data_IF_353993389132
#
_entry.id   IF_353993389132
#
_cell.length_a   1.000
_cell.length_b   1.000
_cell.length_c   1.000
_cell.angle_alpha   90.00
_cell.angle_beta   90.00
_cell.angle_gamma   90.00
#
_symmetry.space_group_name_H-M   'P 1'
#
loop_
_entity.id
_entity.type
_entity.pdbx_description
1 polymer ?
#
# COMPACT_ATOMS: atom_id res chain seq x y z
N UNK A 1 -78.86 -29.85 15.68
CA UNK A 1 -77.25 -29.89 15.28
C UNK A 1 -76.37 -28.76 15.86
N UNK A 2 -75.85 -28.42 16.72
CA UNK A 2 -75.19 -26.78 16.64
C UNK A 2 -73.64 -27.37 15.64
N UNK A 3 -73.57 -26.27 14.61
CA UNK A 3 -72.07 -26.52 13.59
C UNK A 3 -71.34 -25.14 15.32
N UNK A 4 -70.18 -25.56 15.60
CA UNK A 4 -69.06 -25.03 15.87
C UNK A 4 -68.13 -24.14 14.76
N UNK A 5 -68.66 -22.49 14.97
CA UNK A 5 -67.70 -21.66 14.07
C UNK A 5 -66.66 -20.73 15.29
N UNK A 6 -65.96 -21.19 15.46
CA UNK A 6 -64.83 -20.88 16.62
C UNK A 6 -63.49 -20.93 16.12
N UNK A 7 -63.00 -21.31 15.27
CA UNK A 7 -61.47 -21.63 14.84
C UNK A 7 -60.78 -20.86 13.97
N UNK A 8 -61.69 -20.36 12.95
CA UNK A 8 -61.51 -19.62 12.15
C UNK A 8 -60.42 -18.24 12.20
N UNK A 9 -61.31 -17.58 13.33
CA UNK A 9 -60.44 -16.25 13.57
C UNK A 9 -59.52 -16.29 14.30
N UNK A 10 -59.35 -16.92 14.86
CA UNK A 10 -57.52 -17.26 15.51
C UNK A 10 -56.16 -17.21 14.63
N UNK A 11 -56.34 -18.11 13.86
CA UNK A 11 -55.66 -18.54 13.00
C UNK A 11 -55.56 -17.42 11.92
N UNK A 12 -56.53 -16.53 11.55
CA UNK A 12 -56.31 -15.74 10.26
C UNK A 12 -55.45 -14.45 11.43
N UNK A 13 -55.59 -14.38 13.02
CA UNK A 13 -54.85 -13.29 13.21
C UNK A 13 -53.33 -13.84 13.52
N UNK A 14 -53.31 -14.87 13.65
CA UNK A 14 -52.20 -15.17 13.62
C UNK A 14 -51.08 -15.32 12.84
N UNK A 15 -51.10 -15.10 11.15
CA UNK A 15 -50.56 -14.99 10.60
C UNK A 15 -50.71 -13.54 9.87
N UNK A 16 -51.15 -11.98 10.09
CA UNK A 16 -50.67 -11.08 10.20
C UNK A 16 -49.43 -10.45 10.68
N UNK A 17 -49.46 -11.27 11.96
CA UNK A 17 -48.39 -10.96 12.95
C UNK A 17 -46.64 -11.44 11.95
N UNK A 18 -46.67 -11.91 11.23
CA UNK A 18 -45.28 -12.93 10.79
C UNK A 18 -44.66 -11.73 9.53
N UNK A 19 -45.46 -10.95 9.33
CA UNK A 19 -44.90 -10.26 7.92
C UNK A 19 -44.45 -8.79 8.35
N UNK A 20 -44.05 -8.26 9.53
CA UNK A 20 -43.79 -7.03 10.33
C UNK A 20 -42.55 -7.31 10.79
N UNK A 21 -41.95 -8.63 10.18
CA UNK A 21 -40.30 -8.53 10.72
C UNK A 21 -39.35 -8.41 9.80
N UNK A 22 -39.48 -7.37 9.26
CA UNK A 22 -38.17 -6.86 8.10
C UNK A 22 -37.84 -5.84 7.69
N UNK A 23 -37.72 -4.98 9.00
CA UNK A 23 -37.15 -3.49 9.20
C UNK A 23 -36.08 -3.46 9.79
N UNK A 24 -34.80 -4.63 9.94
CA UNK A 24 -33.79 -4.77 10.37
C UNK A 24 -32.23 -4.82 9.77
N UNK A 25 -32.74 -3.97 8.62
CA UNK A 25 -31.31 -3.87 7.56
C UNK A 25 -31.53 -2.23 7.16
N UNK A 26 -31.23 -1.19 7.89
CA UNK A 26 -30.72 0.11 7.73
C UNK A 26 -29.56 -0.14 7.12
N UNK A 27 -29.58 -0.26 5.95
CA UNK A 27 -28.22 -0.15 4.89
C UNK A 27 -28.01 1.56 5.59
N UNK A 28 -26.77 1.35 6.00
CA UNK A 28 -25.96 2.97 6.33
C UNK A 28 -25.80 3.00 5.38
N UNK A 29 -25.98 4.11 4.39
CA UNK A 29 -25.32 4.17 3.15
C UNK A 29 -24.34 5.54 3.76
N UNK A 30 -23.07 5.19 3.91
CA UNK A 30 -22.01 6.15 4.23
C UNK A 30 -21.49 7.05 3.12
N UNK A 31 -21.96 8.55 3.42
CA UNK A 31 -21.88 9.82 2.62
C UNK A 31 -20.27 9.31 1.93
N UNK A 32 -19.94 9.43 0.54
CA UNK A 32 -19.02 10.04 -0.45
C UNK A 32 -18.31 11.06 0.01
N UNK A 33 -18.39 12.13 1.28
CA UNK A 33 -17.36 12.96 1.86
C UNK A 33 -17.25 12.15 3.34
N UNK A 34 -17.63 11.42 3.98
CA UNK A 34 -17.24 10.14 5.25
C UNK A 34 -16.65 9.23 4.63
N UNK A 35 -16.56 8.49 3.54
CA UNK A 35 -15.46 7.77 2.55
C UNK A 35 -14.69 8.52 2.67
N UNK A 36 -14.11 9.51 1.86
CA UNK A 36 -12.72 10.44 1.52
C UNK A 36 -12.23 11.02 2.88
N UNK A 37 -12.97 11.49 3.78
CA UNK A 37 -12.53 11.93 4.88
C UNK A 37 -11.84 10.38 5.70
N UNK A 38 -12.13 9.43 6.07
CA UNK A 38 -11.71 8.13 6.19
C UNK A 38 -10.48 7.92 5.34
N UNK A 39 -10.19 7.49 3.89
CA UNK A 39 -9.35 7.50 2.96
C UNK A 39 -8.21 8.49 3.09
N UNK A 40 -8.30 9.76 3.28
CA UNK A 40 -7.26 10.88 3.66
C UNK A 40 -6.40 10.35 4.87
N UNK A 41 -5.23 10.31 4.22
CA UNK A 41 -3.73 10.44 5.22
C UNK A 41 -3.67 11.80 6.26
N UNK A 42 -3.60 10.98 8.06
CA UNK A 42 -3.57 12.46 8.84
C UNK A 42 -2.32 11.60 9.78
N UNK A 43 -1.95 12.98 10.82
CA UNK A 43 -0.48 13.02 11.35
C UNK A 43 -0.98 11.46 12.11
N UNK A 44 -2.29 10.90 12.47
CA UNK A 44 -1.73 9.77 13.23
C UNK A 44 -1.72 8.51 12.75
N UNK A 45 -1.98 8.19 11.06
CA UNK A 45 -1.57 7.08 10.63
C UNK A 45 -0.20 6.74 10.59
N UNK A 46 0.03 5.47 10.46
CA UNK A 46 1.42 5.20 10.63
C UNK A 46 2.07 4.65 9.24
N UNK A 47 3.02 5.33 8.81
CA UNK A 47 3.72 5.05 7.33
C UNK A 47 4.30 3.42 7.93
N UNK A 48 4.24 2.79 6.20
CA UNK A 48 4.84 1.82 6.27
C UNK A 48 6.55 1.66 6.91
N UNK A 49 7.12 0.71 7.97
CA UNK A 49 8.37 0.97 8.32
C UNK A 49 8.73 -0.58 8.39
N UNK A 50 10.78 -0.17 8.70
CA UNK A 50 11.06 -1.80 9.59
C UNK A 50 11.25 -2.08 10.73
N UNK A 51 11.13 -3.32 11.08
CA UNK A 51 11.21 -3.10 12.66
C UNK A 51 12.35 -2.25 13.21
N UNK A 52 13.37 -2.31 12.41
CA UNK A 52 14.70 -1.71 13.62
C UNK A 52 14.11 -0.05 13.29
N UNK A 53 13.14 0.42 12.85
CA UNK A 53 13.00 1.57 12.36
C UNK A 53 11.41 2.22 13.55
N UNK A 54 11.19 0.86 13.90
CA UNK A 54 9.79 1.29 14.50
C UNK A 54 9.47 1.98 16.28
N UNK A 55 10.80 1.77 16.35
CA UNK A 55 11.20 2.47 18.05
C UNK A 55 11.71 3.85 17.89
N UNK A 56 11.56 4.59 16.62
CA UNK A 56 12.27 5.78 16.80
C UNK A 56 10.85 6.62 16.51
N UNK A 57 10.65 8.32 16.69
CA UNK A 57 10.33 8.85 16.52
C UNK A 57 9.40 9.17 15.18
N UNK A 58 8.57 10.01 14.54
CA UNK A 58 8.01 9.27 13.52
C UNK A 58 8.46 10.11 11.99
N UNK A 59 9.27 11.47 12.50
CA UNK A 59 9.81 12.14 11.32
C UNK A 59 11.52 10.81 11.18
N UNK A 60 12.13 10.70 12.25
CA UNK A 60 13.26 9.50 12.17
C UNK A 60 13.01 8.58 11.80
N UNK A 61 12.23 7.49 12.03
CA UNK A 61 11.30 6.41 10.89
C UNK A 61 11.26 6.30 9.91
N UNK A 62 10.80 7.97 9.04
CA UNK A 62 10.38 7.99 8.04
C UNK A 62 12.20 7.58 7.61
N UNK A 63 13.09 8.38 7.85
CA UNK A 63 13.92 8.75 7.16
C UNK A 63 15.18 7.05 7.11
N UNK A 64 14.95 6.89 8.70
CA UNK A 64 15.54 5.43 8.67
C UNK A 64 14.69 4.43 7.84
N UNK A 65 13.57 4.41 7.56
CA UNK A 65 12.88 3.56 6.76
C UNK A 65 13.47 4.06 4.97
N UNK A 66 13.83 5.20 4.75
CA UNK A 66 14.01 4.99 3.81
C UNK A 66 15.60 5.14 3.06
N UNK A 67 16.40 5.15 4.41
CA UNK A 67 17.35 4.67 4.35
C UNK A 67 18.05 3.43 4.30
N UNK A 68 17.47 2.22 4.45
CA UNK A 68 17.32 1.02 4.82
C UNK A 68 17.21 0.71 3.20
N UNK A 69 16.08 0.95 2.82
CA UNK A 69 15.84 0.73 1.39
C UNK A 69 16.45 1.12 0.38
N UNK A 70 17.01 2.67 0.35
CA UNK A 70 17.73 3.45 -0.27
C UNK A 70 19.38 1.94 -0.46
N UNK A 71 20.01 1.61 0.58
CA UNK A 71 20.64 0.97 0.81
C UNK A 71 20.70 -0.50 0.26
N UNK A 72 19.49 -0.68 0.39
CA UNK A 72 19.54 -2.16 0.05
C UNK A 72 19.40 -2.45 -1.66
N UNK A 73 18.64 -1.59 -1.95
CA UNK A 73 18.45 -1.27 -3.60
C UNK A 73 19.86 -0.78 -4.44
N UNK A 74 20.89 0.41 -3.29
CA UNK A 74 22.16 0.38 -3.79
C UNK A 74 23.12 -0.87 -3.88
N UNK A 75 22.62 -1.50 -2.74
CA UNK A 75 23.66 -2.78 -2.79
C UNK A 75 23.22 -3.50 -3.91
N UNK A 76 22.02 -3.96 -3.98
CA UNK A 76 21.52 -4.79 -5.51
C UNK A 76 21.94 -4.50 -6.73
N UNK A 77 21.76 -3.06 -7.12
CA UNK A 77 21.93 -2.76 -8.32
C UNK A 77 23.20 -2.56 -8.22
N UNK A 78 24.33 -2.39 -7.50
CA UNK A 78 25.86 -2.54 -7.59
C UNK A 78 26.37 -4.15 -7.94
N UNK A 79 25.55 -5.42 -7.44
CA UNK A 79 25.61 -6.65 -7.56
C UNK A 79 25.64 -6.98 -8.76
N UNK A 80 24.61 -6.23 -9.49
CA UNK A 80 24.28 -6.65 -10.99
C UNK A 80 25.50 -6.14 -12.11
N UNK A 81 26.74 -5.66 -11.49
CA UNK A 81 27.62 -5.55 -12.08
C UNK A 81 27.46 -5.09 -13.53
N UNK A 82 26.51 -3.66 -13.41
CA UNK A 82 26.32 -3.17 -14.69
C UNK A 82 27.43 -2.10 -15.36
N UNK A 83 27.98 -2.75 -16.33
CA UNK A 83 29.54 -2.00 -16.83
C UNK A 83 28.35 -0.41 -17.79
N UNK A 84 28.75 0.42 -17.09
CA UNK A 84 28.94 1.67 -17.67
C UNK A 84 29.51 2.33 -19.11
N UNK A 85 29.09 2.72 -20.50
CA UNK A 85 29.63 3.16 -21.67
C UNK A 85 30.23 4.38 -21.41
N UNK A 86 29.84 5.29 -20.15
CA UNK A 86 30.84 6.28 -19.80
C UNK A 86 29.90 6.69 -18.26
N UNK A 87 31.35 7.46 -17.49
CA UNK A 87 30.84 8.06 -16.51
C UNK A 87 29.36 8.66 -16.23
N UNK A 88 28.64 8.70 -15.27
CA UNK A 88 27.91 8.91 -15.19
C UNK A 88 27.45 9.13 -13.33
N UNK A 89 26.43 9.75 -13.03
CA UNK A 89 26.29 10.76 -11.85
C UNK A 89 25.13 11.05 -11.75
N UNK A 90 23.83 10.61 -11.81
CA UNK A 90 22.55 11.48 -11.95
C UNK A 90 21.27 10.41 -10.76
N UNK A 91 20.50 11.26 -10.73
CA UNK A 91 19.34 10.75 -9.86
C UNK A 91 18.08 10.32 -10.78
N UNK A 92 17.80 9.01 -10.53
CA UNK A 92 16.88 8.40 -10.85
C UNK A 92 15.25 8.55 -9.93
N UNK A 93 13.90 8.84 -9.79
CA UNK A 93 13.10 8.62 -8.74
C UNK A 93 12.44 7.12 -8.95
N UNK A 94 12.02 6.77 -7.99
CA UNK A 94 11.37 5.56 -8.22
C UNK A 94 9.74 5.65 -7.24
N UNK A 95 8.58 5.41 -8.12
CA UNK A 95 7.96 5.55 -7.38
C UNK A 95 7.34 3.83 -6.92
N UNK A 96 7.65 3.77 -5.30
CA UNK A 96 7.23 2.44 -4.67
C UNK A 96 5.76 2.38 -4.17
N UNK A 97 5.34 1.21 -4.25
CA UNK A 97 4.32 0.91 -3.63
C UNK A 97 4.73 -0.18 -2.47
N UNK A 98 4.31 -0.15 -1.24
CA UNK A 98 4.20 -1.00 -0.26
C UNK A 98 2.51 -1.86 -0.10
N UNK A 99 2.21 -2.63 -0.10
CA UNK A 99 0.96 -3.31 0.21
C UNK A 99 0.72 -3.85 1.44
N UNK A 100 -0.10 -4.26 1.49
CA UNK A 100 -1.30 -4.46 2.95
C UNK A 100 -0.45 -5.31 3.37
N UNK A 101 0.62 -6.26 2.98
CA UNK A 101 1.35 -7.20 3.62
C UNK A 101 2.98 -6.93 3.38
N UNK A 102 2.55 -5.83 2.91
CA UNK A 102 4.65 -5.27 3.21
C UNK A 102 5.57 -5.44 2.03
N UNK A 103 4.84 -5.98 1.11
CA UNK A 103 5.44 -6.73 -0.30
C UNK A 103 5.71 -4.87 -1.10
N UNK A 104 6.97 -4.99 -1.60
CA UNK A 104 7.24 -3.74 -2.01
C UNK A 104 6.96 -4.23 -3.69
N UNK A 105 6.71 -3.35 -4.37
CA UNK A 105 6.38 -2.86 -5.90
C UNK A 105 6.70 -2.14 -6.89
N UNK A 106 7.25 -1.66 -7.97
CA UNK A 106 7.59 -0.85 -8.26
C UNK A 106 6.59 -0.64 -9.84
N UNK A 107 6.16 0.83 -9.06
CA UNK A 107 4.97 1.32 -10.05
C UNK A 107 5.39 2.19 -11.18
N UNK A 108 6.09 3.10 -10.70
CA UNK A 108 6.59 3.95 -12.23
C UNK A 108 8.01 4.31 -11.80
N UNK A 109 9.38 4.54 -12.46
CA UNK A 109 10.70 4.61 -12.76
C UNK A 109 10.76 6.11 -13.72
N UNK A 110 11.22 7.22 -13.31
CA UNK A 110 12.07 8.26 -13.83
C UNK A 110 13.24 8.46 -14.03
N UNK A 111 13.61 7.47 -15.52
CA UNK A 111 15.61 7.25 -15.74
C UNK A 111 15.71 8.36 -17.00
N UNK A 112 16.56 9.29 -16.26
CA UNK A 112 17.05 9.77 -17.25
C UNK A 112 17.51 9.22 -18.45
N UNK A 113 17.50 9.80 -19.79
CA UNK A 113 17.90 8.95 -21.31
C UNK A 113 19.81 8.84 -21.05
N UNK A 114 20.34 9.65 -20.49
CA UNK A 114 21.66 9.21 -20.47
C UNK A 114 21.99 7.95 -19.70
N UNK A 115 21.39 8.16 -18.07
CA UNK A 115 21.24 6.72 -17.58
C UNK A 115 21.22 5.17 -18.66
N UNK A 116 19.89 5.38 -19.56
CA UNK A 116 19.68 4.27 -20.41
C UNK A 116 20.71 3.93 -21.33
N UNK A 117 21.22 5.59 -22.15
CA UNK A 117 22.08 5.14 -22.88
C UNK A 117 23.21 4.44 -22.43
N UNK A 118 24.11 4.60 -21.26
CA UNK A 118 24.75 4.37 -20.71
C UNK A 118 24.75 3.34 -19.85
N UNK A 119 24.05 2.76 -20.00
CA UNK A 119 23.17 1.32 -18.78
C UNK A 119 22.14 0.96 -18.94
N UNK A 120 21.47 0.68 -20.63
CA UNK A 120 20.67 -0.28 -20.82
C UNK A 120 19.70 -0.76 -20.12
N UNK A 121 20.05 -1.87 -19.35
CA UNK A 121 19.34 -2.40 -18.76
C UNK A 121 19.25 -2.23 -17.14
N UNK A 122 18.98 -0.62 -17.12
CA UNK A 122 18.69 -0.29 -15.64
C UNK A 122 17.78 -0.27 -15.37
N UNK A 123 16.64 -0.23 -16.45
CA UNK A 123 15.59 -0.24 -15.59
C UNK A 123 15.09 -1.57 -15.04
N UNK A 124 15.27 -2.80 -15.63
CA UNK A 124 14.91 -4.39 -15.55
C UNK A 124 16.05 -4.58 -13.75
N UNK A 125 16.91 -4.01 -14.07
CA UNK A 125 17.70 -4.39 -12.78
C UNK A 125 17.21 -3.43 -11.59
N UNK A 126 16.70 -2.53 -11.55
CA UNK A 126 15.75 -1.42 -11.04
C UNK A 126 14.47 -2.42 -10.23
N UNK A 127 13.71 -2.85 -11.14
CA UNK A 127 12.96 -3.63 -10.89
C UNK A 127 13.06 -4.86 -10.26
N UNK A 128 13.95 -5.70 -10.51
CA UNK A 128 14.78 -6.72 -10.18
C UNK A 128 15.42 -6.30 -8.19
N UNK A 129 15.79 -5.39 -8.33
CA UNK A 129 16.01 -4.99 -6.98
C UNK A 129 15.07 -4.60 -6.38
N UNK A 130 13.87 -3.83 -6.78
CA UNK A 130 13.23 -3.74 -5.53
C UNK A 130 11.91 -5.02 -5.41
N UNK A 131 11.93 -5.95 -6.45
CA UNK A 131 11.34 -7.16 -5.97
C UNK A 131 12.28 -8.00 -5.07
N UNK A 132 13.62 -7.44 -4.75
CA UNK A 132 13.78 -8.56 -3.92
C UNK A 132 14.30 -7.32 -2.38
N UNK A 133 13.62 -6.00 -2.40
CA UNK A 133 13.69 -5.77 -1.10
C UNK A 133 12.75 -6.73 -0.24
N UNK A 134 13.16 -7.19 1.71
CA UNK A 134 12.57 -7.45 2.42
C UNK A 134 11.30 -6.83 2.72
N UNK A 135 10.46 -8.03 3.17
CA UNK A 135 8.76 -7.30 3.57
C UNK A 135 9.05 -6.43 4.65
N UNK A 136 8.35 -5.07 4.16
CA UNK A 136 8.25 -4.23 5.46
C UNK A 136 6.81 -4.79 6.44
N UNK A 137 6.57 -3.25 7.08
CA UNK A 137 5.48 -3.67 7.67
C UNK A 137 4.87 -2.79 7.28
N UNK A 138 3.56 -2.86 7.16
CA UNK A 138 2.33 -2.54 6.23
C UNK A 138 2.21 -0.88 6.84
N UNK A 139 1.57 0.07 6.32
CA UNK A 139 1.14 1.27 6.95
C UNK A 139 -0.17 0.80 7.43
N UNK A 140 -0.61 1.88 8.74
CA UNK A 140 -1.59 1.50 9.10
C UNK A 140 -2.63 2.79 9.32
N UNK A 141 -3.79 2.80 8.55
CA UNK A 141 -4.24 3.68 8.85
C UNK A 141 -5.27 3.26 10.37
N UNK A 142 -4.92 4.61 11.40
CA UNK A 142 -5.11 4.19 12.79
C UNK A 142 -6.57 4.52 12.99
N UNK A 143 -7.31 5.15 12.59
CA UNK A 143 -8.97 5.73 12.84
C UNK A 143 -9.78 4.96 12.69
N UNK A 144 -9.40 3.55 11.62
CA UNK A 144 -9.64 2.01 11.44
C UNK A 144 -9.53 1.17 11.83
N UNK A 145 -8.20 0.83 12.33
CA UNK A 145 -7.21 -0.06 12.88
C UNK A 145 -6.75 -0.97 11.47
N UNK A 146 -7.16 -0.50 10.19
CA UNK A 146 -6.73 -1.59 9.06
C UNK A 146 -4.76 -1.10 8.65
N UNK A 147 -4.96 -2.34 7.86
CA UNK A 147 -3.65 -2.16 7.19
C UNK A 147 -3.68 -1.79 6.04
N UNK A 148 -3.22 -0.59 5.14
CA UNK A 148 -3.68 -0.05 3.81
C UNK A 148 -2.30 -0.05 2.92
N UNK A 149 -2.76 0.21 1.30
CA UNK A 149 -1.17 0.28 0.61
C UNK A 149 -0.41 1.89 0.77
N UNK A 150 0.32 1.36 1.02
CA UNK A 150 1.28 2.78 0.95
C UNK A 150 2.15 3.21 -0.23
N UNK A 151 1.84 4.11 -1.17
CA UNK A 151 2.94 4.79 -2.07
C UNK A 151 3.70 5.84 -1.71
N UNK A 152 4.82 6.20 -2.19
CA UNK A 152 5.71 7.34 -1.94
C UNK A 152 6.56 7.01 -3.13
N UNK A 153 7.45 8.27 -3.17
CA UNK A 153 8.45 8.68 -4.24
C UNK A 153 10.11 8.55 -3.46
N UNK A 154 11.12 7.67 -4.07
CA UNK A 154 12.17 7.47 -3.69
C UNK A 154 13.35 8.00 -4.62
N UNK A 155 14.04 9.26 -4.50
CA UNK A 155 15.34 8.94 -5.26
C UNK A 155 16.30 8.38 -4.83
N UNK A 156 17.37 7.71 -6.23
CA UNK A 156 18.43 7.39 -5.71
C UNK A 156 19.07 7.86 -6.86
N UNK A 157 20.35 7.82 -6.07
CA UNK A 157 20.96 8.24 -7.15
C UNK A 157 22.40 7.51 -7.72
N UNK A 158 22.39 7.39 -8.99
CA UNK A 158 23.42 6.35 -9.96
C UNK A 158 24.58 6.93 -10.23
N UNK A 159 26.07 6.06 -9.71
CA UNK A 159 26.70 6.52 -10.46
C UNK A 159 27.56 5.15 -10.62
N UNK A 160 28.23 5.41 -11.77
CA UNK A 160 29.07 4.87 -12.80
C UNK A 160 30.25 4.83 -13.22
N UNK A 161 31.66 4.29 -13.54
CA UNK A 161 32.52 4.51 -14.21
C UNK A 161 32.54 3.58 -15.58
N UNK A 162 33.05 3.57 -16.50
CA UNK A 162 33.68 2.56 -17.13
C UNK A 162 34.52 1.69 -16.69
N UNK A 163 34.82 0.51 -17.08
CA UNK A 163 35.92 -0.43 -16.63
C UNK A 163 36.96 0.41 -17.86
N UNK A 164 37.89 0.45 -17.09
CA UNK A 164 39.26 0.35 -18.32
C UNK A 164 40.08 -0.99 -18.50
#
# INVERSE_FOLDING_TARGET
MKIKKSNSLLLSSFFIIMFNSCELFESTTVSSKEIKKASSWTTKDEPPTYPECESLEMSDQLSCFQSIISDRLTTSISEANLVASTPLEENVILTLKVDKKGVFSLLEVEIPNIILEALPDMKFTLESAVASLPQALPATKTNVGVYVDAQFDLPIQIRAQPIE
#
